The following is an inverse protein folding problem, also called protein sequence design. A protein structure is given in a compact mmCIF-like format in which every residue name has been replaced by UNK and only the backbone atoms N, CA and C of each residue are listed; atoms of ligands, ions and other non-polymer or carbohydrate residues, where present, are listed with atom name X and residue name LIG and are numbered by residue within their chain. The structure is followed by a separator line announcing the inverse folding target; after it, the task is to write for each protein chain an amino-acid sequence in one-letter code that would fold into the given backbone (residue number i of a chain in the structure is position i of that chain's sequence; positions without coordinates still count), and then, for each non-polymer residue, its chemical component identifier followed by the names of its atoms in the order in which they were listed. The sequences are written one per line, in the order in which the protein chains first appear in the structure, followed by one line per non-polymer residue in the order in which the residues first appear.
data_IF_722805300626
#
_entry.id   IF_722805300626
#
_cell.length_a   1.000
_cell.length_b   1.000
_cell.length_c   1.000
_cell.angle_alpha   90.00
_cell.angle_beta   90.00
_cell.angle_gamma   90.00
#
_symmetry.space_group_name_H-M   'P 1'
#
loop_
_entity.id
_entity.type
_entity.pdbx_description
1 polymer ?
#
# COMPACT_ATOMS: atom_id res chain seq x y z
N UNK A 1 -12.39 6.49 -0.57
CA UNK A 1 -11.80 7.72 0.81
C UNK A 1 -10.42 7.87 -0.46
N UNK A 2 -9.61 9.09 0.43
CA UNK A 2 -8.29 9.22 -0.56
C UNK A 2 -8.64 10.45 -1.82
N UNK A 3 -7.62 10.85 -2.23
CA UNK A 3 -7.80 11.40 -3.59
C UNK A 3 -6.29 11.32 -4.65
N UNK A 4 -6.95 11.78 -5.59
CA UNK A 4 -5.52 11.59 -6.97
C UNK A 4 -4.09 11.64 -6.26
N UNK A 5 -3.68 12.19 -5.39
CA UNK A 5 -2.74 12.47 -4.63
C UNK A 5 -1.77 11.05 -3.80
N UNK A 6 -3.02 10.31 -3.61
CA UNK A 6 -2.58 8.57 -2.89
C UNK A 6 -1.68 7.76 -4.36
N UNK A 7 -1.01 7.64 -3.46
CA UNK A 7 -0.02 6.20 -4.33
C UNK A 7 0.82 5.45 -2.91
N UNK A 8 0.41 3.68 -3.61
CA UNK A 8 1.45 3.01 -3.30
C UNK A 8 3.16 2.93 -3.26
N UNK A 9 4.09 2.53 -2.42
CA UNK A 9 5.02 2.35 -3.04
C UNK A 9 5.93 0.65 -2.07
N UNK A 10 6.95 0.69 -2.70
CA UNK A 10 8.01 -0.34 -2.43
C UNK A 10 9.33 0.30 -2.27
N UNK A 11 10.22 -0.39 -1.43
CA UNK A 11 11.62 -0.33 -1.64
C UNK A 11 12.48 -1.29 -1.61
N UNK A 12 11.36 -2.41 -2.02
CA UNK A 12 12.35 -3.61 -2.44
C UNK A 12 12.64 -4.99 -1.57
N UNK A 13 12.96 -6.00 -1.55
CA UNK A 13 12.79 -7.21 -0.48
C UNK A 13 13.51 -7.58 0.86
N UNK A 14 14.73 -6.71 0.39
CA UNK A 14 15.85 -6.49 2.26
C UNK A 14 16.02 -4.92 2.08
N UNK A 15 15.24 -3.93 2.93
CA UNK A 15 15.45 -3.06 3.55
C UNK A 15 16.97 -2.67 3.85
N UNK A 16 17.69 -3.64 3.88
CA UNK A 16 19.08 -3.10 4.73
C UNK A 16 20.19 -3.15 3.53
N UNK A 17 19.74 -4.01 2.55
CA UNK A 17 20.31 -3.86 1.15
C UNK A 17 19.90 -3.20 -0.35
N UNK A 18 18.56 -2.65 0.31
CA UNK A 18 17.83 -1.75 -0.69
C UNK A 18 18.70 -0.31 -0.84
N UNK A 19 19.06 -0.53 -2.35
CA UNK A 19 19.36 0.82 -2.67
C UNK A 19 18.02 1.79 -3.53
N UNK A 20 17.78 2.74 -2.50
CA UNK A 20 16.54 3.22 -2.74
C UNK A 20 16.33 3.97 -4.56
N UNK A 21 17.65 4.54 -5.01
CA UNK A 21 17.13 4.56 -6.42
C UNK A 21 17.14 3.72 -7.42
N UNK A 22 17.54 2.71 -7.31
CA UNK A 22 17.67 1.47 -7.78
C UNK A 22 15.84 0.87 -7.86
N UNK A 23 15.74 0.74 -6.37
CA UNK A 23 14.96 -0.45 -6.01
C UNK A 23 13.46 0.21 -5.40
N UNK A 24 13.29 1.24 -5.18
CA UNK A 24 12.07 2.30 -4.72
C UNK A 24 11.11 1.67 -6.22
N UNK A 25 9.47 1.59 -5.66
CA UNK A 25 9.12 1.46 -7.14
C UNK A 25 7.52 2.52 -6.42
N UNK A 26 7.41 2.99 -7.31
CA UNK A 26 5.67 4.08 -6.90
C UNK A 26 4.95 3.66 -7.84
N UNK A 27 3.64 3.51 -7.24
CA UNK A 27 2.61 3.13 -8.27
C UNK A 27 1.89 4.20 -7.65
N UNK A 28 0.59 4.92 -8.98
CA UNK A 28 -0.28 5.65 -8.50
C UNK A 28 -1.72 4.87 -9.25
N UNK A 29 -2.89 5.26 -8.74
CA UNK A 29 -4.04 4.73 -8.95
C UNK A 29 -4.56 5.37 -10.70
N UNK A 30 -5.25 4.00 -10.99
CA UNK A 30 -5.89 4.05 -12.49
C UNK A 30 -6.95 4.68 -12.22
N UNK A 31 -7.35 6.02 -12.36
CA UNK A 31 -8.73 6.43 -11.64
C UNK A 31 -9.86 5.76 -13.26
N UNK A 32 -9.26 5.47 -14.12
CA UNK A 32 -10.39 4.69 -15.19
C UNK A 32 -10.77 3.78 -15.14
N UNK A 33 -10.18 2.98 -13.48
CA UNK A 33 -10.70 1.96 -13.46
C UNK A 33 -11.71 1.89 -12.18
N UNK A 34 -11.15 3.22 -11.55
CA UNK A 34 -11.70 3.49 -9.48
C UNK A 34 -12.03 4.50 -9.50
N UNK A 35 -12.78 4.90 -8.72
CA UNK A 35 -13.07 6.34 -8.22
C UNK A 35 -12.73 6.65 -6.66
N UNK A 36 -12.12 5.64 -6.17
CA UNK A 36 -11.91 5.97 -4.93
C UNK A 36 -10.17 5.29 -4.41
N UNK A 37 -9.54 5.82 -3.70
CA UNK A 37 -7.47 5.27 -3.69
C UNK A 37 -7.71 4.59 -2.12
N UNK A 38 -8.47 5.09 -0.90
CA UNK A 38 -8.58 3.87 0.09
C UNK A 38 -9.90 3.62 0.24
N UNK A 39 -10.19 2.72 0.60
CA UNK A 39 -11.61 1.89 1.42
C UNK A 39 -11.59 0.93 2.59
N UNK A 40 -12.44 1.01 3.48
CA UNK A 40 -12.55 0.47 4.59
C UNK A 40 -13.15 -1.25 3.94
N UNK A 41 -12.28 -2.11 3.93
CA UNK A 41 -13.46 -3.46 4.10
C UNK A 41 -13.55 -3.87 5.62
N UNK A 42 -15.08 -4.50 5.28
CA UNK A 42 -15.66 -5.18 6.54
C UNK A 42 -14.71 -6.09 7.19
N UNK A 43 -14.64 -6.89 6.56
CA UNK A 43 -13.25 -7.96 6.74
C UNK A 43 -11.86 -7.61 7.20
N UNK A 44 -11.16 -7.41 6.30
CA UNK A 44 -9.74 -7.10 5.60
C UNK A 44 -9.17 -5.82 6.09
N UNK A 45 -10.34 -4.97 7.09
CA UNK A 45 -9.65 -3.52 7.61
C UNK A 45 -9.73 -2.45 6.52
N UNK A 46 -8.22 -1.56 6.34
CA UNK A 46 -7.96 -0.36 5.46
C UNK A 46 -7.60 -1.28 3.94
N UNK A 47 -7.82 -0.98 3.23
CA UNK A 47 -7.36 -1.13 1.89
C UNK A 47 -6.56 -0.31 0.58
N UNK A 48 -5.96 -0.44 0.34
CA UNK A 48 -5.71 0.38 -1.08
C UNK A 48 -5.90 0.37 -2.42
N UNK A 49 -6.43 0.93 -3.21
CA UNK A 49 -6.95 0.45 -4.34
C UNK A 49 -8.18 0.08 -4.15
N UNK A 50 -9.04 -0.07 -5.37
CA UNK A 50 -10.40 -0.75 -5.47
C UNK A 50 -10.05 -2.56 -5.56
N UNK A 51 -10.54 -3.24 -4.39
CA UNK A 51 -9.92 -4.37 -3.52
C UNK A 51 -8.85 -4.53 -3.38
N UNK A 52 -7.99 -5.25 -2.73
CA UNK A 52 -7.32 -5.61 -1.74
C UNK A 52 -6.01 -5.62 -3.21
N UNK A 53 -5.54 -4.37 -3.81
CA UNK A 53 -4.33 -3.95 -4.46
C UNK A 53 -2.81 -3.92 -3.15
N UNK A 54 -3.42 -3.65 -1.59
CA UNK A 54 -2.63 -3.64 -0.85
C UNK A 54 -4.03 -3.87 0.12
N UNK A 55 -3.69 -5.27 1.31
CA UNK A 55 -4.73 -4.75 2.46
C UNK A 55 -3.43 -5.22 3.58
N UNK A 56 -3.64 -4.70 4.50
CA UNK A 56 -2.69 -5.43 5.84
C UNK A 56 -3.85 -5.35 7.15
N UNK A 57 -4.18 -6.52 7.21
CA UNK A 57 -5.22 -7.17 8.89
C UNK A 57 -4.18 -6.43 9.82
N UNK A 58 -5.46 -5.52 10.31
CA UNK A 58 -4.75 -4.66 11.55
C UNK A 58 -4.30 -5.85 12.80
N UNK A 59 -5.18 -6.94 13.08
CA UNK A 59 -5.03 -7.53 13.99
C UNK A 59 -3.99 -8.20 14.45
N UNK A 60 -3.45 -8.19 15.08
CA UNK A 60 -1.95 -8.13 15.35
C UNK A 60 -1.83 -10.28 15.70
N UNK A 61 -2.68 -10.40 16.35
CA UNK A 61 -2.87 -12.34 16.70
C UNK A 61 -3.09 -12.58 14.76
N UNK A 62 -3.29 -11.88 14.15
CA UNK A 62 -3.39 -12.74 12.14
C UNK A 62 -2.83 -11.73 11.72
N UNK A 63 -1.36 -11.46 11.12
CA UNK A 63 -1.12 -10.06 10.58
C UNK A 63 -0.58 -10.44 9.36
N UNK A 64 -1.96 -10.38 8.52
CA UNK A 64 -2.37 -11.23 7.08
C UNK A 64 -2.13 -9.89 6.25
N UNK A 65 -1.69 -9.91 5.21
CA UNK A 65 -2.15 -8.84 4.13
C UNK A 65 -1.79 -9.87 2.93
N UNK A 66 -2.39 -8.66 1.52
CA UNK A 66 -2.23 -9.06 0.82
C UNK A 66 -2.16 -8.26 -0.26
N UNK A 67 -1.56 -8.51 -1.37
CA UNK A 67 -1.13 -7.59 -2.48
C UNK A 67 -1.12 -8.03 -4.19
N UNK A 68 -2.15 -7.41 -4.74
CA UNK A 68 -1.63 -7.53 -6.23
C UNK A 68 -1.71 -6.76 -7.51
N UNK A 69 -1.78 -6.23 -8.61
CA UNK A 69 -1.48 -5.21 -8.95
C UNK A 69 -3.00 -4.92 -10.42
N UNK A 70 -4.06 -4.31 -9.59
CA UNK A 70 -5.56 -4.06 -9.95
C UNK A 70 -5.53 -2.55 -10.78
N UNK A 71 -5.59 -1.84 -9.47
CA UNK A 71 -6.01 -0.50 -9.54
C UNK A 71 -4.82 0.59 -9.96
N UNK A 72 -3.29 -0.04 -9.41
CA UNK A 72 -2.16 0.96 -9.18
C UNK A 72 -1.49 0.17 -10.32
N UNK A 73 -0.61 1.07 -11.34
CA UNK A 73 0.32 0.94 -12.15
C UNK A 73 1.08 -0.44 -11.66
N UNK A 74 1.24 -1.37 -12.28
CA UNK A 74 2.01 -2.64 -12.53
C UNK A 74 3.60 -2.37 -12.30
N UNK A 75 4.09 -3.26 -11.42
CA UNK A 75 5.42 -3.16 -11.05
C UNK A 75 5.60 -2.96 -9.27
N UNK A 76 4.58 -2.29 -8.87
CA UNK A 76 5.37 -1.79 -7.10
C UNK A 76 5.52 -2.83 -6.21
N UNK A 77 4.86 -3.92 -6.66
CA UNK A 77 5.14 -5.53 -6.11
C UNK A 77 5.82 -6.19 -6.55
N UNK A 78 6.93 -6.99 -6.42
CA UNK A 78 7.64 -7.71 -7.08
C UNK A 78 7.15 -9.15 -7.17
N UNK A 79 6.34 -9.26 -5.81
CA UNK A 79 5.30 -10.91 -6.21
C UNK A 79 3.77 -10.27 -5.47
N UNK A 80 2.78 -11.01 -6.47
CA UNK A 80 1.22 -11.02 -5.97
C UNK A 80 0.93 -11.89 -4.83
N UNK A 81 0.16 -12.01 -4.17
CA UNK A 81 -0.85 -12.89 -2.87
C UNK A 81 0.04 -12.43 -1.35
N UNK A 82 -0.66 -13.34 -0.60
CA UNK A 82 -0.50 -12.97 0.92
C UNK A 82 0.64 -13.17 1.31
N UNK A 83 0.73 -12.05 1.98
CA UNK A 83 2.20 -11.79 3.25
C UNK A 83 1.91 -11.56 4.84
N UNK A 84 2.66 -11.99 5.53
CA UNK A 84 2.66 -12.19 6.72
C UNK A 84 3.41 -10.72 7.05
N UNK A 85 2.36 -9.27 7.59
CA UNK A 85 3.69 -8.54 8.36
C UNK A 85 4.10 -8.47 9.57
N UNK A 86 5.58 -8.19 9.95
CA UNK A 86 6.33 -7.63 10.96
C UNK A 86 6.05 -6.84 11.86
N UNK A 87 5.66 -5.38 10.97
CA UNK A 87 5.26 -4.12 12.03
C UNK A 87 4.46 -3.29 11.21
N UNK A 88 3.70 -2.19 11.63
CA UNK A 88 3.62 -1.16 11.01
C UNK A 88 3.64 -0.12 11.66
N UNK A 89 3.74 1.17 10.72
CA UNK A 89 3.87 2.46 11.50
C UNK A 89 3.01 3.38 10.28
N UNK A 90 1.85 4.49 11.24
CA UNK A 90 1.42 5.52 10.71
C UNK A 90 2.15 6.79 10.95
N UNK A 91 2.35 7.58 10.09
CA UNK A 91 3.13 8.72 9.98
C UNK A 91 1.79 10.16 9.54
N UNK A 92 2.12 11.16 9.97
CA UNK A 92 1.37 12.21 9.96
C UNK A 92 2.17 13.71 10.29
N UNK A 93 2.26 14.37 8.79
CA UNK A 93 2.70 15.75 8.97
C UNK A 93 1.76 16.61 9.62
N UNK A 94 2.31 17.46 10.40
CA UNK A 94 1.96 18.18 11.40
C UNK A 94 2.65 19.54 10.80
N UNK A 95 1.16 20.57 9.99
CA UNK A 95 2.13 21.87 9.91
C UNK A 95 2.38 22.74 11.17
N UNK A 96 3.54 23.10 11.31
CA UNK A 96 4.26 23.81 12.57
C UNK A 96 3.28 24.97 12.08
N UNK A 97 2.18 25.65 12.80
CA UNK A 97 1.58 27.11 12.72
C UNK A 97 2.84 28.14 13.18
N UNK A 98 3.13 29.23 12.78
CA UNK A 98 4.48 30.14 12.77
C UNK A 98 3.67 30.76 13.37
#
# INVERSE_FOLDING_TARGET
RGSKGCFIFSLGIDAKKAKLEEDAKCGYILYDQVDFAIYDHPQDGPCFGSGPDLYVNIKRDQPLGYRQHRCYKSGVFDRQGSFRWKDWEVFQIVKKEI
#
